data_IF_463964077806
#
_entry.id   IF_463964077806
#
_cell.length_a   1.000
_cell.length_b   1.000
_cell.length_c   1.000
_cell.angle_alpha   90.00
_cell.angle_beta   90.00
_cell.angle_gamma   90.00
#
_symmetry.space_group_name_H-M   'P 1'
#
loop_
_entity.id
_entity.type
_entity.pdbx_description
1 polymer ?
#
# COMPACT_ATOMS: atom_id res chain seq x y z
N UNK A 1 0.96 27.93 12.21
CA UNK A 1 -0.57 28.29 11.52
C UNK A 1 -1.81 27.21 11.40
N UNK A 2 -2.79 27.77 11.95
CA UNK A 2 -4.03 26.75 11.20
C UNK A 2 -4.52 27.04 10.03
N UNK A 3 -4.57 25.02 10.10
CA UNK A 3 -4.99 24.65 8.63
C UNK A 3 -6.01 24.37 8.77
N UNK A 4 -6.99 25.28 7.67
CA UNK A 4 -7.98 25.54 7.59
C UNK A 4 -9.05 24.26 7.51
N UNK A 5 -10.05 24.21 8.04
CA UNK A 5 -11.37 23.44 7.92
C UNK A 5 -11.91 22.99 6.81
N UNK A 6 -11.94 21.91 6.65
CA UNK A 6 -12.62 21.26 5.04
C UNK A 6 -11.86 21.35 3.46
N UNK A 7 -10.67 21.19 3.95
CA UNK A 7 -9.56 20.29 2.52
C UNK A 7 -9.71 18.77 3.59
N UNK A 8 -9.88 17.64 3.26
CA UNK A 8 -9.58 16.54 3.44
C UNK A 8 -8.29 16.45 3.45
N UNK A 9 -7.20 17.04 4.62
CA UNK A 9 -5.82 16.81 4.55
C UNK A 9 -5.63 15.71 3.76
N UNK A 10 -4.74 15.99 2.80
CA UNK A 10 -4.28 15.02 1.54
C UNK A 10 -3.12 14.46 3.13
N UNK A 11 -3.37 12.84 3.36
CA UNK A 11 -2.36 12.38 4.34
C UNK A 11 -1.28 12.29 3.73
N UNK A 12 -0.39 13.05 4.56
CA UNK A 12 1.03 13.34 3.52
C UNK A 12 2.06 11.61 3.97
N UNK A 13 2.42 11.68 2.97
CA UNK A 13 2.99 10.39 2.82
C UNK A 13 4.62 9.83 2.50
N UNK A 14 5.62 9.81 2.83
CA UNK A 14 7.10 9.75 2.76
C UNK A 14 6.76 9.24 0.73
N UNK A 15 8.07 9.46 0.07
CA UNK A 15 8.55 9.06 -0.82
C UNK A 15 8.86 10.04 -2.04
N UNK A 16 8.04 11.35 -1.70
CA UNK A 16 8.14 12.58 -2.64
C UNK A 16 9.41 12.90 -2.50
N UNK A 17 10.34 12.90 -3.22
CA UNK A 17 11.53 13.18 -3.80
C UNK A 17 11.84 14.78 -4.53
N UNK A 18 10.37 15.00 -5.37
CA UNK A 18 10.06 15.67 -6.24
C UNK A 18 9.72 17.36 -5.41
N UNK A 19 9.08 16.77 -4.02
CA UNK A 19 9.06 17.68 -3.32
C UNK A 19 10.25 18.23 -2.40
N UNK A 20 10.54 17.24 -1.93
CA UNK A 20 11.86 17.16 -1.40
C UNK A 20 13.13 18.06 -1.80
N UNK A 21 13.05 18.08 -3.16
CA UNK A 21 13.54 18.78 -3.93
C UNK A 21 13.34 20.25 -4.27
N UNK A 22 11.67 20.41 -3.79
CA UNK A 22 11.68 21.97 -4.17
C UNK A 22 11.14 22.58 -2.93
N UNK A 23 11.48 21.88 -1.63
CA UNK A 23 12.13 22.44 -0.35
C UNK A 23 13.52 22.59 -0.14
N UNK A 24 14.57 21.67 -0.40
CA UNK A 24 15.92 22.02 -0.54
C UNK A 24 16.53 21.97 -1.68
N UNK A 25 16.39 23.12 -2.84
CA UNK A 25 16.84 23.26 -4.18
C UNK A 25 18.24 23.59 -4.14
N UNK A 26 18.99 23.45 -2.76
CA UNK A 26 20.25 23.89 -2.62
C UNK A 26 21.09 21.84 -1.95
N UNK A 27 20.20 21.11 -1.52
CA UNK A 27 20.54 20.03 -1.18
C UNK A 27 21.54 19.41 -1.76
N UNK A 28 22.99 18.49 -1.60
CA UNK A 28 23.37 18.01 -2.05
C UNK A 28 23.11 16.32 -2.42
N UNK A 29 23.29 15.69 -3.72
CA UNK A 29 22.97 14.89 -4.40
C UNK A 29 23.60 13.54 -4.40
N UNK A 30 23.14 12.69 -4.37
CA UNK A 30 21.55 12.04 -4.69
C UNK A 30 21.01 12.43 -3.25
N UNK A 31 19.51 12.38 -3.57
CA UNK A 31 19.20 12.09 -1.97
C UNK A 31 18.70 10.50 -1.45
N UNK A 32 18.99 10.32 -0.33
CA UNK A 32 19.05 9.25 0.14
C UNK A 32 17.38 9.21 1.14
N UNK A 33 16.74 9.16 0.26
CA UNK A 33 15.46 9.15 1.09
C UNK A 33 14.47 7.76 1.87
N UNK A 34 14.86 8.04 3.54
CA UNK A 34 14.67 7.58 4.52
C UNK A 34 13.11 7.76 5.21
N UNK A 35 12.10 8.37 4.58
CA UNK A 35 11.06 8.81 4.33
C UNK A 35 9.47 7.59 4.05
N UNK A 36 10.55 6.59 3.45
CA UNK A 36 9.65 5.17 3.53
C UNK A 36 9.81 4.36 4.23
N UNK A 37 9.35 2.83 4.23
CA UNK A 37 9.82 1.85 4.59
C UNK A 37 9.94 0.66 3.76
N UNK A 38 10.49 1.05 1.92
CA UNK A 38 10.86 0.54 1.08
C UNK A 38 12.03 -0.78 1.65
N UNK A 39 12.50 -1.64 1.29
CA UNK A 39 13.38 -2.66 1.68
C UNK A 39 14.61 -1.36 0.73
N UNK A 40 16.13 -0.97 0.98
CA UNK A 40 17.16 -0.78 0.41
C UNK A 40 17.51 -1.63 -0.28
N UNK A 41 17.18 -3.38 -0.18
CA UNK A 41 18.28 -4.29 -1.49
C UNK A 41 17.30 -4.52 -2.32
N UNK A 42 16.77 -4.18 -3.11
CA UNK A 42 16.11 -4.57 -4.24
C UNK A 42 15.89 -6.02 -4.30
N UNK A 43 14.49 -6.35 -4.85
CA UNK A 43 13.60 -8.04 -4.93
C UNK A 43 14.29 -8.20 -6.46
N UNK A 44 15.22 -9.45 -6.41
CA UNK A 44 15.94 -9.75 -7.66
C UNK A 44 14.78 -9.76 -8.99
N UNK A 45 15.12 -9.06 -10.38
CA UNK A 45 14.30 -9.06 -11.14
C UNK A 45 15.04 -9.98 -12.46
N UNK A 46 14.14 -10.71 -12.28
CA UNK A 46 14.43 -11.86 -13.32
C UNK A 46 14.07 -11.68 -14.87
N UNK A 47 13.94 -11.82 -16.24
CA UNK A 47 13.84 -12.39 -16.83
C UNK A 47 12.18 -12.28 -17.27
N UNK A 48 11.69 -11.20 -17.88
CA UNK A 48 10.27 -11.31 -17.93
C UNK A 48 9.89 -11.53 -19.37
N UNK A 49 8.86 -12.89 -20.02
CA UNK A 49 8.62 -12.92 -21.10
C UNK A 49 7.97 -11.24 -21.59
N UNK A 50 8.15 -10.69 -22.65
CA UNK A 50 7.46 -9.95 -23.40
C UNK A 50 5.94 -10.11 -23.30
N UNK A 51 5.25 -11.10 -22.67
CA UNK A 51 3.96 -11.23 -22.93
C UNK A 51 3.49 -10.58 -21.38
N UNK A 52 4.25 -10.52 -20.61
CA UNK A 52 3.75 -10.10 -19.01
C UNK A 52 3.76 -8.43 -19.04
N UNK A 53 3.36 -7.33 -19.80
CA UNK A 53 3.17 -5.96 -19.79
C UNK A 53 1.79 -6.34 -20.81
N UNK A 54 1.64 -7.04 -22.06
CA UNK A 54 1.06 -6.32 -22.97
C UNK A 54 -0.34 -8.06 -23.10
N UNK A 55 -0.85 -8.67 -22.04
CA UNK A 55 -1.77 -9.89 -22.42
C UNK A 55 -2.46 -9.34 -20.65
N UNK A 56 -3.95 -9.34 -20.73
CA UNK A 56 -4.73 -9.24 -19.36
C UNK A 56 -4.50 -10.54 -18.43
N UNK A 57 -4.78 -9.98 -17.37
CA UNK A 57 -4.45 -10.86 -16.03
C UNK A 57 -5.52 -11.99 -16.18
N UNK A 58 -5.19 -13.34 -16.18
CA UNK A 58 -5.89 -14.16 -16.42
C UNK A 58 -6.42 -14.90 -15.19
N UNK A 59 -7.57 -15.65 -14.91
CA UNK A 59 -8.04 -16.21 -13.46
C UNK A 59 -7.25 -17.20 -12.86
N UNK A 60 -6.98 -18.26 -13.99
CA UNK A 60 -5.98 -19.51 -13.08
C UNK A 60 -4.35 -18.54 -13.04
N UNK A 61 -4.20 -17.98 -13.23
CA UNK A 61 -2.97 -17.11 -13.30
C UNK A 61 -3.05 -16.18 -11.76
N UNK A 62 -4.11 -15.74 -11.33
CA UNK A 62 -4.56 -15.53 -10.58
C UNK A 62 -4.22 -16.41 -8.86
N UNK A 63 -5.23 -17.70 -9.60
CA UNK A 63 -5.17 -18.84 -8.61
C UNK A 63 -3.51 -19.23 -8.35
N UNK A 64 -2.42 -19.44 -9.01
CA UNK A 64 -1.58 -19.56 -9.14
C UNK A 64 -0.95 -18.79 -8.12
N UNK A 65 -1.08 -17.27 -8.59
CA UNK A 65 -0.14 -16.66 -7.66
C UNK A 65 -0.88 -16.60 -5.86
N UNK A 66 -2.13 -17.24 -5.68
CA UNK A 66 -2.49 -17.42 -4.52
C UNK A 66 -2.43 -18.51 -3.80
N UNK A 67 -2.02 -19.72 -4.17
CA UNK A 67 -1.41 -20.67 -4.02
C UNK A 67 -0.13 -20.53 -3.58
N UNK A 68 0.82 -19.79 -4.12
CA UNK A 68 2.01 -19.77 -4.31
C UNK A 68 2.35 -18.84 -2.91
N UNK A 69 1.59 -17.76 -2.79
CA UNK A 69 1.36 -16.57 -1.42
C UNK A 69 0.66 -17.96 -0.52
N UNK A 70 0.24 -18.25 -0.36
CA UNK A 70 -0.85 -19.11 0.95
C UNK A 70 0.36 -20.30 1.16
N UNK A 71 1.05 -21.01 0.42
CA UNK A 71 2.61 -21.05 1.08
C UNK A 71 3.37 -20.54 1.36
N UNK A 72 3.78 -19.23 1.13
CA UNK A 72 4.94 -18.62 1.70
C UNK A 72 4.35 -18.06 2.45
N UNK A 73 2.86 -17.60 2.95
CA UNK A 73 3.05 -16.89 4.59
C UNK A 73 2.46 -17.49 5.46
N UNK A 74 2.07 -19.17 4.92
CA UNK A 74 1.54 -20.19 6.12
C UNK A 74 0.18 -20.02 6.22
N UNK A 75 -0.99 -20.08 5.48
CA UNK A 75 -2.19 -19.58 5.09
C UNK A 75 -2.47 -21.04 4.65
N UNK A 76 -4.00 -21.10 5.38
CA UNK A 76 -4.56 -22.39 5.35
C UNK A 76 -4.87 -22.94 3.73
N UNK A 77 -4.91 -22.09 3.50
CA UNK A 77 -5.03 -22.18 1.86
C UNK A 77 -5.10 -20.49 0.63
N UNK A 78 -4.92 -20.98 -0.39
CA UNK A 78 -5.08 -19.95 -1.39
C UNK A 78 -6.60 -19.24 -1.61
N UNK A 79 -7.55 -19.37 -0.83
CA UNK A 79 -8.85 -18.72 -0.50
C UNK A 79 -8.90 -17.85 0.69
N UNK A 80 -7.54 -18.01 1.52
CA UNK A 80 -7.24 -16.98 2.70
C UNK A 80 -6.75 -15.92 2.04
N UNK A 81 -6.12 -15.71 0.71
CA UNK A 81 -5.11 -14.72 0.40
C UNK A 81 -5.70 -14.20 -0.60
N UNK A 82 -6.28 -13.15 -0.63
CA UNK A 82 -6.65 -11.58 -1.25
C UNK A 82 -5.45 -10.92 -2.31
N UNK A 83 -5.59 -10.95 -3.38
CA UNK A 83 -4.44 -10.09 -4.14
C UNK A 83 -5.54 -8.48 -4.31
N UNK A 84 -4.27 -7.77 -4.49
CA UNK A 84 -4.64 -6.07 -4.59
C UNK A 84 -3.47 -5.75 -5.20
N UNK A 85 -3.73 -4.80 -5.51
CA UNK A 85 -3.13 -3.81 -6.18
C UNK A 85 -2.26 -2.40 -5.28
N UNK A 86 -1.60 -3.62 -4.01
CA UNK A 86 -1.37 -2.64 -2.77
C UNK A 86 -2.34 -2.55 -1.78
N UNK A 87 -2.00 -2.86 -0.36
CA UNK A 87 -2.86 -2.92 0.45
C UNK A 87 -3.71 -1.85 1.30
N UNK A 88 -3.39 -0.55 0.71
CA UNK A 88 -4.21 0.70 1.01
C UNK A 88 -6.16 1.10 0.81
N UNK A 89 -6.24 0.03 -0.62
CA UNK A 89 -7.35 -0.32 -1.23
C UNK A 89 -8.10 -1.39 -0.50
N UNK A 90 -7.36 -2.65 -0.26
CA UNK A 90 -8.14 -3.30 0.98
C UNK A 90 -8.72 -2.90 2.29
N UNK A 91 -7.96 -1.95 2.59
CA UNK A 91 -8.38 -1.62 4.27
C UNK A 91 -9.82 -1.13 4.07
N UNK A 92 -10.87 0.03 3.56
CA UNK A 92 -11.66 0.53 3.45
C UNK A 92 -12.57 -0.80 2.87
N UNK A 93 -12.44 -1.54 2.02
CA UNK A 93 -12.88 -2.76 1.57
C UNK A 93 -13.49 -3.73 2.34
N UNK A 94 -12.57 -4.14 3.34
CA UNK A 94 -12.32 -4.77 4.55
C UNK A 94 -13.24 -4.28 5.50
N UNK A 95 -13.28 -3.22 6.05
CA UNK A 95 -13.68 -2.27 6.94
C UNK A 95 -15.78 -2.60 6.30
N UNK A 96 -15.55 -2.35 5.30
CA UNK A 96 -17.06 -2.13 5.02
C UNK A 96 -17.45 -3.64 4.99
N UNK A 97 -17.14 -5.04 5.39
CA UNK A 97 -17.28 -5.97 5.32
C UNK A 97 -18.48 -6.11 6.50
N UNK A 98 -17.78 -5.68 7.46
CA UNK A 98 -18.61 -5.16 8.98
C UNK A 98 -20.02 -4.87 9.10
N UNK A 99 -20.26 -5.12 9.79
CA UNK A 99 -21.98 -4.35 10.78
C UNK A 99 -21.25 -2.77 10.94
N UNK A 100 -21.77 -1.96 10.84
CA UNK A 100 -21.30 -0.19 11.29
C UNK A 100 -21.57 -0.99 13.16
N UNK A 101 -20.54 -0.38 13.45
CA UNK A 101 -20.37 -0.48 15.02
C UNK A 101 -19.13 0.56 15.73
N UNK A 102 -18.66 0.17 16.67
CA UNK A 102 -17.63 0.95 17.45
C UNK A 102 -16.13 0.02 16.92
N UNK A 103 -15.44 1.12 16.25
CA UNK A 103 -14.24 0.59 15.84
C UNK A 103 -12.82 1.43 16.66
N UNK A 104 -12.23 0.41 17.33
CA UNK A 104 -10.59 1.43 18.01
C UNK A 104 -9.80 1.37 16.98
N UNK A 105 -8.84 2.59 16.99
CA UNK A 105 -7.35 2.37 16.09
C UNK A 105 -6.72 3.33 17.36
N UNK A 106 -5.65 2.20 17.61
CA UNK A 106 -4.51 2.41 18.60
C UNK A 106 -3.49 3.74 17.81
N UNK A 107 -3.24 4.30 18.36
CA UNK A 107 -2.33 5.51 17.74
C UNK A 107 -0.70 5.28 18.84
N UNK A 108 0.38 6.28 18.47
CA UNK A 108 0.64 6.21 16.93
C UNK A 108 0.47 5.42 15.97
N UNK A 109 -0.37 5.59 14.73
CA UNK A 109 -0.40 3.99 13.50
C UNK A 109 -1.04 5.18 12.23
N UNK A 110 -0.84 3.96 10.90
CA UNK A 110 -0.87 4.77 9.98
C UNK A 110 -2.45 5.85 9.69
N UNK A 111 -2.49 6.83 9.24
CA UNK A 111 -3.58 7.38 8.91
C UNK A 111 -4.63 6.92 8.66
N UNK A 112 -4.35 6.02 7.35
CA UNK A 112 -5.70 5.22 6.33
C UNK A 112 -6.09 4.57 7.65
N UNK A 113 -5.94 4.09 8.53
CA UNK A 113 -6.58 2.93 9.48
C UNK A 113 -7.89 4.14 10.35
N UNK A 114 -7.98 5.44 10.82
CA UNK A 114 -8.53 6.17 10.94
C UNK A 114 -9.91 6.34 9.83
N UNK A 115 -9.56 6.51 8.82
CA UNK A 115 -10.69 6.72 8.03
C UNK A 115 -11.29 5.31 7.46
N UNK A 116 -10.46 3.92 7.33
CA UNK A 116 -11.27 3.02 7.44
C UNK A 116 -12.15 2.55 8.53
N UNK A 117 -11.80 2.84 9.56
CA UNK A 117 -12.18 2.81 10.78
C UNK A 117 -14.18 3.40 10.64
N UNK A 118 -13.81 4.64 10.16
CA UNK A 118 -15.29 5.41 9.98
C UNK A 118 -16.24 4.72 9.05
N UNK A 119 -15.76 3.88 8.19
CA UNK A 119 -16.74 2.69 7.53
C UNK A 119 -17.24 1.76 8.35
N UNK A 120 -16.94 0.72 9.34
CA UNK A 120 -17.19 0.30 9.67
C UNK A 120 -18.29 0.48 11.02
#
# INVERSE_FOLDING_TARGET
MKLLDGAIAAVDHGGSLGRASALFPHAPRPFVDLSTGINPHSYPIFELPATTLSRLPEAARLGELRAVAASAYGAPSAAHVAAAPGTQILLPRVASLLKPGKALVLGPTYAEHSRAAAIA
#
